data_IF_130144193593
#
_entry.id   IF_130144193593
#
_cell.length_a   1.000
_cell.length_b   1.000
_cell.length_c   1.000
_cell.angle_alpha   90.00
_cell.angle_beta   90.00
_cell.angle_gamma   90.00
#
_symmetry.space_group_name_H-M   'P 1'
#
loop_
_entity.id
_entity.type
_entity.pdbx_description
1 polymer ?
#
# COMPACT_ATOMS: atom_id res chain seq x y z
N UNK A 1 3.30 39.83 19.16
CA UNK A 1 3.01 39.27 17.55
C UNK A 1 2.22 37.77 18.14
N UNK A 2 1.24 37.69 17.31
CA UNK A 2 0.32 36.70 16.86
C UNK A 2 1.12 35.48 15.95
N UNK A 3 0.88 34.52 15.99
CA UNK A 3 1.37 33.34 15.13
C UNK A 3 0.52 33.41 14.41
N UNK A 4 1.19 33.14 13.23
CA UNK A 4 0.38 33.12 11.48
C UNK A 4 0.28 31.08 11.40
N UNK A 5 -1.03 31.25 11.59
CA UNK A 5 -1.52 29.81 11.28
C UNK A 5 -1.32 29.47 9.86
N UNK A 6 -0.79 28.60 8.84
CA UNK A 6 -1.25 28.32 7.31
C UNK A 6 -2.75 28.08 7.16
N UNK A 7 -3.24 28.85 5.80
CA UNK A 7 -4.22 28.58 5.37
C UNK A 7 -4.63 27.17 4.47
N UNK A 8 -6.01 26.81 5.56
CA UNK A 8 -6.50 25.54 4.96
C UNK A 8 -6.80 25.47 3.51
N UNK A 9 -6.82 23.94 2.93
CA UNK A 9 -6.85 24.44 1.14
C UNK A 9 -7.93 23.75 0.71
N UNK A 10 -7.89 24.81 -0.79
CA UNK A 10 -9.53 25.06 -0.85
C UNK A 10 -10.35 23.74 -0.89
N UNK A 11 -11.32 24.31 -0.67
CA UNK A 11 -12.61 23.24 -0.91
C UNK A 11 -12.75 23.38 -2.47
N UNK A 12 -12.67 21.95 -2.75
CA UNK A 12 -12.55 21.40 -4.26
C UNK A 12 -12.96 20.34 -4.21
N UNK A 13 -14.40 19.63 -4.33
CA UNK A 13 -15.32 19.49 -5.11
C UNK A 13 -16.58 18.96 -4.76
N UNK A 14 -17.57 20.04 -4.25
CA UNK A 14 -18.74 20.10 -4.41
C UNK A 14 -19.62 19.34 -5.42
N UNK A 15 -19.52 18.14 -5.42
CA UNK A 15 -20.49 17.69 -6.32
C UNK A 15 -21.84 18.29 -7.16
N UNK A 16 -21.18 18.20 -8.87
CA UNK A 16 -22.55 18.27 -9.65
C UNK A 16 -23.81 16.88 -9.39
N UNK A 17 -23.39 16.34 -8.28
CA UNK A 17 -24.42 15.07 -7.85
C UNK A 17 -25.35 15.73 -6.91
N UNK A 18 -25.24 17.21 -6.46
CA UNK A 18 -26.00 17.54 -5.81
C UNK A 18 -27.65 18.01 -6.39
N UNK A 19 -28.31 17.91 -7.03
CA UNK A 19 -29.35 19.04 -7.48
C UNK A 19 -29.94 18.04 -8.17
N UNK A 20 -30.09 16.88 -8.30
CA UNK A 20 -31.35 16.13 -8.89
C UNK A 20 -31.81 14.43 -8.23
N UNK A 21 -33.05 14.00 -7.22
CA UNK A 21 -33.08 13.16 -6.46
C UNK A 21 -33.22 13.64 -4.75
N UNK A 22 -34.23 14.96 -4.67
CA UNK A 22 -35.07 14.51 -3.28
C UNK A 22 -36.07 13.59 -3.46
N UNK A 23 -35.91 12.67 -2.72
CA UNK A 23 -36.32 11.24 -2.73
C UNK A 23 -35.61 10.58 -2.12
N UNK A 24 -36.27 9.61 -0.82
CA UNK A 24 -35.52 8.84 -0.43
C UNK A 24 -35.14 7.18 -0.79
N UNK A 25 -33.85 7.24 -0.95
CA UNK A 25 -33.68 6.28 -1.77
C UNK A 25 -32.17 5.56 -1.18
N UNK A 26 -32.01 4.54 -0.46
CA UNK A 26 -31.08 3.79 0.60
C UNK A 26 -30.12 3.77 -0.94
N UNK A 27 -28.47 4.30 -0.18
CA UNK A 27 -27.50 3.82 -0.90
C UNK A 27 -27.07 2.75 -0.80
N UNK A 28 -28.04 1.40 -1.51
CA UNK A 28 -27.15 0.36 -1.84
C UNK A 28 -25.94 0.23 -2.12
N UNK A 29 -24.62 0.65 -1.11
CA UNK A 29 -23.43 0.11 -2.15
C UNK A 29 -23.34 -1.28 -2.47
N UNK A 30 -23.00 -1.25 -3.20
CA UNK A 30 -22.97 -2.94 -4.68
C UNK A 30 -21.54 -3.39 -4.11
N UNK A 31 -21.54 -3.85 -3.25
CA UNK A 31 -19.95 -4.52 -2.68
C UNK A 31 -19.85 -5.56 -3.65
N UNK A 32 -18.21 -4.85 -4.34
CA UNK A 32 -18.42 -6.55 -4.86
C UNK A 32 -17.92 -7.77 -4.78
N UNK A 33 -18.87 -8.74 -5.23
CA UNK A 33 -18.26 -10.40 -4.61
C UNK A 33 -17.16 -10.53 -4.32
N UNK A 34 -16.20 -9.99 -4.95
CA UNK A 34 -14.45 -10.04 -3.40
C UNK A 34 -15.03 -9.73 -2.89
N UNK A 35 -15.39 -8.81 -2.87
CA UNK A 35 -15.11 -7.80 -1.25
C UNK A 35 -16.15 -8.42 -0.27
N UNK A 36 -17.16 -8.78 -1.07
CA UNK A 36 -18.37 -9.56 0.16
C UNK A 36 -17.69 -11.00 0.67
N UNK A 37 -17.06 -11.59 -0.24
CA UNK A 37 -16.19 -12.75 0.02
C UNK A 37 -15.18 -12.64 0.99
N UNK A 38 -14.28 -11.95 0.76
CA UNK A 38 -13.14 -11.50 1.94
C UNK A 38 -13.30 -11.07 2.83
N UNK A 39 -14.72 -10.07 3.20
CA UNK A 39 -14.90 -9.72 3.95
C UNK A 39 -15.83 -10.47 4.94
N UNK A 40 -16.52 -11.66 4.53
CA UNK A 40 -16.76 -12.72 5.09
C UNK A 40 -15.96 -13.87 5.51
N UNK A 41 -14.68 -14.05 4.87
CA UNK A 41 -13.83 -14.82 5.64
C UNK A 41 -12.99 -14.54 6.38
N UNK A 42 -13.03 -12.98 6.47
CA UNK A 42 -12.34 -12.16 7.74
C UNK A 42 -13.02 -11.80 9.19
N UNK A 43 -14.33 -12.17 8.86
CA UNK A 43 -15.05 -11.88 10.12
C UNK A 43 -15.33 -13.32 10.22
N UNK A 44 -15.07 -14.59 9.71
CA UNK A 44 -15.44 -15.66 9.85
C UNK A 44 -13.98 -16.37 11.05
N UNK A 45 -12.69 -15.84 10.08
CA UNK A 45 -11.94 -16.14 11.01
C UNK A 45 -11.48 -15.34 12.45
N UNK A 46 -12.07 -13.61 12.27
CA UNK A 46 -11.75 -13.48 13.71
C UNK A 46 -13.44 -13.62 14.87
N UNK A 47 -14.15 -14.36 14.47
CA UNK A 47 -15.09 -15.33 15.45
C UNK A 47 -14.48 -16.44 15.85
N UNK A 48 -14.48 -17.53 14.93
CA UNK A 48 -13.46 -18.14 14.95
C UNK A 48 -12.23 -17.98 16.49
N UNK A 49 -11.40 -17.16 16.04
CA UNK A 49 -10.15 -16.36 16.94
C UNK A 49 -10.94 -15.90 18.65
N UNK A 50 -11.95 -15.42 18.35
CA UNK A 50 -12.64 -14.95 19.65
C UNK A 50 -13.44 -15.51 20.19
N UNK A 51 -14.29 -15.87 20.27
CA UNK A 51 -15.48 -16.90 20.55
C UNK A 51 -14.92 -18.30 21.18
N UNK A 52 -14.53 -19.17 19.77
CA UNK A 52 -13.77 -20.46 19.81
C UNK A 52 -12.73 -21.18 20.41
N UNK A 53 -11.84 -20.11 20.90
CA UNK A 53 -10.29 -20.07 21.08
C UNK A 53 -9.76 -21.29 20.24
N UNK A 54 -10.09 -21.28 18.70
CA UNK A 54 -9.59 -22.01 17.66
C UNK A 54 -8.14 -21.03 16.85
N UNK A 55 -7.32 -21.50 18.01
CA UNK A 55 -5.99 -20.78 17.34
C UNK A 55 -5.18 -21.66 16.25
N UNK A 56 -5.91 -22.97 15.99
CA UNK A 56 -5.13 -23.81 15.15
C UNK A 56 -5.71 -23.58 13.18
N UNK A 57 -4.49 -22.90 13.05
CA UNK A 57 -4.39 -22.39 11.46
C UNK A 57 -5.35 -23.29 10.35
N UNK A 58 -4.90 -24.45 11.07
CA UNK A 58 -5.54 -25.34 9.92
C UNK A 58 -7.03 -25.62 9.75
N UNK A 59 -7.77 -25.35 11.25
CA UNK A 59 -9.31 -25.84 11.04
C UNK A 59 -9.87 -24.50 10.75
N UNK A 60 -9.11 -23.52 11.09
CA UNK A 60 -9.75 -21.97 10.61
C UNK A 60 -9.99 -21.93 9.06
N UNK A 61 -8.88 -22.51 8.66
CA UNK A 61 -8.90 -22.55 7.07
C UNK A 61 -10.13 -23.72 6.39
N UNK A 62 -10.32 -24.82 6.82
CA UNK A 62 -11.93 -25.47 6.73
C UNK A 62 -12.40 -24.80 6.92
N UNK A 63 -12.99 -24.47 8.38
CA UNK A 63 -13.59 -23.84 8.50
C UNK A 63 -14.16 -22.39 7.74
N UNK A 64 -13.10 -21.63 7.09
CA UNK A 64 -13.64 -20.76 6.14
C UNK A 64 -13.72 -21.56 4.67
N UNK A 65 -13.31 -22.22 4.51
CA UNK A 65 -13.41 -22.72 3.03
C UNK A 65 -14.91 -23.38 3.70
N UNK A 66 -15.20 -24.02 4.23
CA UNK A 66 -16.79 -24.90 4.80
C UNK A 66 -18.23 -23.43 4.55
N UNK A 67 -17.48 -22.13 5.42
CA UNK A 67 -18.63 -21.28 5.56
C UNK A 67 -18.87 -20.66 4.10
N UNK A 68 -17.51 -20.02 3.23
CA UNK A 68 -18.03 -19.73 2.17
C UNK A 68 -18.84 -20.39 0.95
N UNK A 69 -18.42 -21.79 1.31
CA UNK A 69 -19.18 -22.79 0.33
C UNK A 69 -20.91 -22.89 0.63
N UNK A 70 -21.13 -22.61 1.84
CA UNK A 70 -22.30 -22.97 2.59
C UNK A 70 -23.12 -21.32 2.31
N UNK A 71 -21.99 -20.51 2.26
CA UNK A 71 -22.52 -18.98 1.98
C UNK A 71 -23.11 -18.96 0.47
N UNK A 72 -22.34 -19.62 -0.19
CA UNK A 72 -22.84 -19.74 -2.35
C UNK A 72 -24.07 -20.57 -1.71
N UNK A 73 -23.68 -21.96 -1.24
CA UNK A 73 -25.21 -22.64 -1.42
C UNK A 73 -26.63 -21.73 -1.25
N UNK A 74 -26.37 -20.61 0.05
CA UNK A 74 -27.67 -19.88 0.09
C UNK A 74 -27.79 -18.26 -0.37
N UNK A 75 -26.79 -18.19 -1.10
CA UNK A 75 -27.06 -16.97 -2.10
C UNK A 75 -27.46 -17.77 -3.32
N UNK A 76 -27.46 -18.60 -3.77
CA UNK A 76 -27.37 -19.36 -4.64
C UNK A 76 -29.14 -19.94 -4.45
N UNK A 77 -29.41 -20.29 -3.26
CA UNK A 77 -31.07 -21.02 -2.95
C UNK A 77 -31.76 -19.44 -2.51
N UNK A 78 -31.13 -18.47 -2.30
CA UNK A 78 -32.15 -16.94 -2.27
C UNK A 78 -31.81 -16.06 -3.20
N UNK A 79 -30.69 -15.78 -4.18
CA UNK A 79 -30.47 -15.01 -5.19
C UNK A 79 -31.92 -14.79 -6.20
N UNK A 80 -32.85 -14.26 -6.79
CA UNK A 80 -33.88 -13.67 -7.86
C UNK A 80 -32.44 -13.96 -8.89
N UNK A 81 -32.51 -14.74 -9.89
CA UNK A 81 -31.78 -14.77 -10.94
C UNK A 81 -31.47 -13.51 -11.48
N UNK A 82 -29.98 -13.24 -11.10
CA UNK A 82 -29.86 -12.42 -11.63
C UNK A 82 -29.59 -12.24 -13.06
N UNK A 83 -30.69 -11.31 -13.76
CA UNK A 83 -30.75 -11.94 -15.10
C UNK A 83 -29.96 -11.37 -15.96
N UNK A 84 -28.89 -10.68 -15.54
CA UNK A 84 -27.98 -9.78 -16.85
C UNK A 84 -26.14 -10.47 -16.88
N UNK A 85 -25.90 -11.28 -15.81
CA UNK A 85 -24.55 -11.51 -15.58
C UNK A 85 -24.28 -12.30 -16.54
N UNK A 86 -24.34 -12.27 -17.93
CA UNK A 86 -23.63 -13.11 -18.84
C UNK A 86 -22.31 -13.67 -18.17
N UNK A 87 -21.58 -14.98 -19.00
CA UNK A 87 -20.55 -15.40 -18.94
C UNK A 87 -19.23 -14.27 -19.51
N UNK A 88 -19.83 -13.89 -20.36
CA UNK A 88 -19.09 -12.60 -21.02
C UNK A 88 -19.20 -11.57 -20.02
N UNK A 89 -20.25 -11.02 -19.34
CA UNK A 89 -20.19 -9.68 -18.86
C UNK A 89 -19.54 -9.70 -16.98
N UNK A 90 -19.12 -11.32 -16.67
CA UNK A 90 -17.91 -11.45 -15.95
C UNK A 90 -16.78 -11.11 -16.18
N UNK A 91 -16.89 -11.53 -17.23
CA UNK A 91 -15.21 -11.65 -17.76
C UNK A 91 -14.99 -10.52 -18.03
N UNK A 92 -15.47 -9.42 -18.68
CA UNK A 92 -15.31 -7.92 -18.66
C UNK A 92 -14.76 -7.52 -17.25
N UNK A 93 -15.54 -7.66 -16.45
CA UNK A 93 -15.48 -7.04 -15.06
C UNK A 93 -14.19 -7.41 -14.40
N UNK A 94 -14.16 -8.49 -14.56
CA UNK A 94 -12.56 -9.15 -13.87
C UNK A 94 -11.55 -8.87 -15.14
N UNK A 95 -11.26 -8.60 -16.14
CA UNK A 95 -10.68 -7.59 -17.26
C UNK A 95 -10.80 -6.88 -16.71
N UNK A 96 -11.17 -5.69 -16.67
CA UNK A 96 -11.20 -4.87 -15.75
C UNK A 96 -10.73 -4.33 -14.49
N UNK A 97 -11.13 -5.26 -13.35
CA UNK A 97 -10.46 -4.97 -12.20
C UNK A 97 -9.02 -5.62 -12.35
N UNK A 98 -8.77 -6.53 -13.72
CA UNK A 98 -7.32 -6.79 -13.89
C UNK A 98 -6.68 -5.41 -14.07
N UNK A 99 -6.90 -4.80 -15.01
CA UNK A 99 -6.55 -3.96 -15.26
C UNK A 99 -6.17 -2.53 -14.62
N UNK A 100 -7.00 -2.66 -13.59
CA UNK A 100 -6.93 -1.80 -12.72
C UNK A 100 -5.67 -1.63 -11.86
N UNK A 101 -6.00 -3.58 -11.22
CA UNK A 101 -5.01 -3.51 -10.10
C UNK A 101 -3.33 -3.24 -10.83
N UNK A 102 -3.44 -3.48 -12.34
CA UNK A 102 -2.10 -3.61 -13.01
C UNK A 102 -1.90 -2.46 -13.15
N UNK A 103 -2.26 -1.14 -13.51
CA UNK A 103 -2.13 -0.13 -13.10
C UNK A 103 -1.57 0.67 -11.80
N UNK A 104 -2.46 -0.10 -11.06
CA UNK A 104 -2.49 0.47 -9.29
C UNK A 104 -0.75 0.06 -9.18
N UNK A 105 -0.27 -1.37 -9.70
CA UNK A 105 0.62 -1.92 -8.93
C UNK A 105 2.01 -1.23 -10.18
N UNK A 106 1.62 -0.69 -11.07
CA UNK A 106 2.55 0.25 -11.81
C UNK A 106 2.99 1.55 -11.39
N UNK A 107 1.86 2.54 -10.86
CA UNK A 107 1.83 3.36 -10.50
C UNK A 107 2.37 3.38 -8.82
N UNK A 108 2.26 2.34 -8.03
CA UNK A 108 3.17 2.26 -6.66
C UNK A 108 4.50 1.68 -7.13
N UNK A 109 4.53 1.32 -8.41
CA UNK A 109 6.34 0.73 -8.47
C UNK A 109 7.09 2.34 -8.85
N UNK A 110 6.49 3.18 -9.57
CA UNK A 110 7.17 4.29 -9.94
C UNK A 110 6.76 5.24 -8.78
N UNK A 111 6.19 5.60 -8.07
CA UNK A 111 6.27 6.13 -7.07
C UNK A 111 7.09 5.29 -5.64
N UNK A 112 7.72 3.78 -5.87
CA UNK A 112 8.20 3.68 -4.82
C UNK A 112 9.53 4.08 -5.47
N UNK A 113 9.98 4.25 -6.65
CA UNK A 113 11.11 4.06 -6.82
C UNK A 113 11.71 6.12 -7.22
N UNK A 114 10.14 7.13 -7.15
CA UNK A 114 10.66 8.02 -7.03
C UNK A 114 10.75 8.42 -5.31
N UNK A 115 10.40 7.88 -4.46
CA UNK A 115 10.96 7.81 -2.72
C UNK A 115 11.99 7.60 -3.01
N UNK A 116 12.31 6.42 -3.40
CA UNK A 116 14.16 5.98 -3.08
C UNK A 116 14.82 6.93 -3.79
N UNK A 117 14.76 7.87 -5.24
CA UNK A 117 15.81 8.76 -5.40
C UNK A 117 15.74 9.95 -4.64
N UNK A 118 14.14 10.18 -3.88
CA UNK A 118 14.37 11.15 -3.02
C UNK A 118 15.14 11.22 -1.72
N UNK A 119 14.91 10.24 -1.49
CA UNK A 119 15.51 9.81 0.38
C UNK A 119 17.16 9.52 -0.28
N UNK A 120 17.66 8.97 -1.45
CA UNK A 120 19.13 9.20 -1.84
C UNK A 120 19.44 10.61 -2.30
N UNK A 121 18.92 11.43 -2.46
CA UNK A 121 19.24 13.03 -3.03
C UNK A 121 19.19 13.58 -1.41
N UNK A 122 17.87 13.38 -0.33
CA UNK A 122 18.26 13.91 0.27
C UNK A 122 19.99 13.35 1.49
N UNK A 123 19.87 11.98 1.21
CA UNK A 123 21.39 11.26 1.97
C UNK A 123 22.64 12.02 1.60
N UNK A 124 22.36 12.62 0.27
CA UNK A 124 23.68 13.51 -0.54
C UNK A 124 23.90 14.85 0.15
N UNK A 125 21.80 15.30 -0.27
CA UNK A 125 22.09 16.51 0.17
C UNK A 125 22.80 16.80 1.95
N UNK A 126 22.28 15.96 2.65
CA UNK A 126 22.91 16.08 4.03
C UNK A 126 24.27 15.52 4.17
N UNK A 127 24.60 14.60 3.51
CA UNK A 127 26.38 14.78 3.30
C UNK A 127 27.07 15.80 2.89
N UNK A 128 26.99 16.25 2.17
CA UNK A 128 26.98 17.61 1.32
C UNK A 128 27.06 18.73 2.42
N UNK A 129 26.12 18.84 2.75
CA UNK A 129 25.47 20.31 3.92
C UNK A 129 26.85 19.52 5.46
N UNK A 130 27.32 18.73 5.46
CA UNK A 130 27.75 18.33 6.52
C UNK A 130 29.36 18.86 6.64
N UNK A 131 29.60 18.13 4.95
CA UNK A 131 30.64 18.27 4.63
C UNK A 131 31.49 20.10 4.66
N UNK A 132 30.53 20.83 4.11
CA UNK A 132 30.71 22.09 3.88
C UNK A 132 30.51 22.59 5.09
N UNK A 133 29.78 22.06 5.72
CA UNK A 133 29.78 23.19 7.37
C UNK A 133 31.25 22.98 8.50
N UNK A 134 31.59 21.39 8.35
CA UNK A 134 32.71 21.36 8.39
C UNK A 134 33.89 21.73 8.53
N UNK A 135 33.86 22.02 7.03
CA UNK A 135 35.03 22.96 6.72
C UNK A 135 35.20 24.24 6.45
N UNK A 136 33.91 25.04 6.83
CA UNK A 136 33.65 26.37 7.22
C UNK A 136 33.68 26.56 8.86
N UNK A 137 33.84 25.60 9.27
CA UNK A 137 33.91 25.60 11.12
C UNK A 137 35.54 25.36 11.01
N UNK A 138 36.31 24.75 10.55
CA UNK A 138 37.91 24.31 10.45
C UNK A 138 38.57 25.38 10.12
N UNK A 139 37.77 26.45 9.38
CA UNK A 139 38.60 27.43 8.66
C UNK A 139 37.90 28.57 10.17
N UNK A 140 36.93 28.31 10.18
CA UNK A 140 36.53 29.88 11.20
C UNK A 140 37.13 29.35 12.99
N UNK A 141 37.58 28.28 12.88
CA UNK A 141 37.78 27.83 14.28
C UNK A 141 39.61 27.43 13.90
N UNK A 142 40.25 28.30 13.31
CA UNK A 142 41.83 28.83 12.77
C UNK A 142 42.63 29.72 13.74
N UNK A 143 43.22 29.50 14.70
CA UNK A 143 43.64 30.49 15.40
C UNK A 143 44.40 31.65 14.56
N UNK A 144 45.03 31.41 13.58
CA UNK A 144 45.66 32.35 13.00
C UNK A 144 44.64 33.12 12.34
N UNK A 145 44.19 32.58 11.80
CA UNK A 145 42.69 33.52 11.00
C UNK A 145 41.36 34.15 11.28
N UNK A 146 41.58 33.24 12.36
CA UNK A 146 40.40 33.82 13.04
C UNK A 146 40.59 35.17 13.88
N UNK A 147 38.98 36.24 13.75
CA UNK A 147 38.82 37.06 13.67
C UNK A 147 38.81 37.57 15.65
N UNK A 148 38.60 36.20 16.28
CA UNK A 148 38.38 36.26 17.71
C UNK A 148 40.10 36.35 18.35
N UNK A 149 40.73 35.73 17.56
CA UNK A 149 42.44 35.53 18.01
C UNK A 149 43.15 36.47 17.60
N UNK A 150 42.85 37.46 16.48
CA UNK A 150 43.42 38.73 16.34
C UNK A 150 42.43 39.55 17.66
N UNK A 151 41.43 39.54 18.06
CA UNK A 151 40.92 40.48 19.14
C UNK A 151 41.32 40.34 20.13
N UNK A 152 41.78 38.91 20.31
CA UNK A 152 41.99 38.39 21.52
C UNK A 152 43.90 39.79 21.79
N UNK A 153 44.47 39.02 20.91
CA UNK A 153 45.46 39.66 20.35
C UNK A 153 45.47 41.02 20.85
N UNK A 154 44.94 41.87 20.16
CA UNK A 154 44.31 43.21 19.84
C UNK A 154 44.42 43.95 21.79
N UNK A 155 43.18 43.21 22.04
CA UNK A 155 42.89 43.21 23.71
C UNK A 155 44.06 43.46 24.77
N UNK A 156 44.92 41.72 24.70
CA UNK A 156 46.20 41.85 25.15
C UNK A 156 47.21 43.31 25.10
N UNK A 157 47.55 43.42 23.53
CA UNK A 157 48.64 44.71 23.68
C UNK A 157 47.61 46.10 24.01
N UNK A 158 45.99 46.37 24.64
CA UNK A 158 45.55 47.47 24.55
C UNK A 158 45.64 47.55 26.09
N UNK A 159 45.98 46.40 26.72
CA UNK A 159 46.00 46.10 28.26
C UNK A 159 47.65 46.05 28.85
N UNK A 160 48.45 46.66 27.81
CA UNK A 160 50.17 46.62 28.35
C UNK A 160 50.69 45.24 28.71
N UNK A 161 50.07 44.19 27.94
CA UNK A 161 50.34 42.11 28.16
C UNK A 161 51.34 42.22 27.05
N UNK A 162 52.75 42.82 26.76
CA UNK A 162 53.46 42.47 25.76
C UNK A 162 54.74 41.55 26.43
N UNK A 163 54.54 41.46 27.59
CA UNK A 163 56.18 40.52 27.98
C UNK A 163 56.03 39.16 27.40
N UNK A 164 57.21 38.31 27.44
CA UNK A 164 57.19 36.77 26.95
C UNK A 164 56.43 35.75 27.37
N UNK A 165 55.58 36.32 29.08
CA UNK A 165 55.23 35.37 29.86
C UNK A 165 53.55 35.77 29.72
N UNK A 166 52.94 36.84 28.97
CA UNK A 166 52.13 37.30 29.10
C UNK A 166 51.67 36.48 27.15
N UNK A 167 52.42 36.58 26.40
CA UNK A 167 52.26 36.06 24.99
C UNK A 167 52.07 34.63 25.08
N UNK A 168 52.52 33.72 25.98
CA UNK A 168 52.26 32.67 26.39
C UNK A 168 51.13 32.10 26.66
N UNK A 169 50.71 33.11 27.91
CA UNK A 169 49.25 32.59 28.49
C UNK A 169 48.48 32.94 27.38
N UNK A 170 48.64 33.89 26.81
CA UNK A 170 47.49 34.52 25.45
C UNK A 170 47.89 33.12 24.56
N UNK A 171 48.35 32.63 24.45
CA UNK A 171 48.54 31.28 23.01
C UNK A 171 48.04 30.55 23.66
N UNK A 172 48.16 30.10 24.99
CA UNK A 172 47.09 29.08 25.91
C UNK A 172 46.00 29.04 26.07
N UNK A 173 45.74 30.26 26.45
CA UNK A 173 43.95 30.86 26.74
C UNK A 173 43.23 31.10 25.20
N UNK A 174 43.85 31.43 24.14
CA UNK A 174 43.66 30.89 22.86
C UNK A 174 43.25 29.87 22.65
N UNK A 175 44.28 28.57 22.43
CA UNK A 175 44.38 26.98 22.66
C UNK A 175 43.40 26.68 22.69
N UNK A 176 43.37 26.99 24.88
CA UNK A 176 41.59 26.58 25.48
C UNK A 176 40.59 27.04 24.76
N UNK A 177 40.25 28.30 24.73
CA UNK A 177 38.90 28.84 24.22
C UNK A 177 38.90 28.08 22.32
N UNK A 178 39.57 27.97 21.51
CA UNK A 178 38.80 27.42 20.58
C UNK A 178 38.96 25.55 21.04
N UNK A 179 39.68 25.29 21.97
CA UNK A 179 39.39 23.69 21.86
C UNK A 179 37.82 23.70 22.44
N UNK A 180 37.45 24.81 22.91
CA UNK A 180 36.17 24.48 23.86
C UNK A 180 35.31 24.62 22.95
N UNK A 181 35.38 25.82 21.83
CA UNK A 181 34.59 26.17 20.90
C UNK A 181 34.26 24.91 19.85
N UNK A 182 35.67 24.01 19.77
CA UNK A 182 35.43 22.96 18.81
C UNK A 182 34.54 21.83 19.43
N UNK A 183 34.56 21.91 20.82
CA UNK A 183 33.86 20.87 21.75
C UNK A 183 32.34 21.35 21.72
N UNK A 184 32.00 22.54 21.92
CA UNK A 184 30.51 22.78 21.61
C UNK A 184 30.03 22.56 20.18
N UNK A 185 30.37 23.71 19.20
CA UNK A 185 30.26 23.07 17.93
C UNK A 185 30.12 21.69 17.44
N UNK A 186 30.95 20.54 17.84
CA UNK A 186 31.02 19.24 17.70
C UNK A 186 29.71 18.32 18.37
N UNK A 187 29.38 19.20 19.56
CA UNK A 187 27.72 18.84 20.13
C UNK A 187 26.82 19.34 19.29
N UNK A 188 26.65 20.43 18.63
CA UNK A 188 25.94 20.88 17.87
C UNK A 188 25.33 19.97 16.54
N UNK A 189 26.45 19.99 15.90
CA UNK A 189 26.71 18.91 15.07
C UNK A 189 26.11 17.63 15.02
N UNK A 190 26.64 16.83 16.05
CA UNK A 190 26.11 15.23 16.86
C UNK A 190 24.03 15.27 16.99
N UNK A 191 23.99 16.49 17.63
CA UNK A 191 22.57 16.98 17.82
C UNK A 191 21.57 17.03 16.69
N UNK A 192 22.24 17.52 15.41
CA UNK A 192 21.77 17.70 13.83
C UNK A 192 21.99 16.46 13.42
N UNK A 193 23.02 15.85 13.06
CA UNK A 193 23.00 14.48 13.01
C UNK A 193 22.35 13.79 13.26
N UNK A 194 21.85 12.96 14.31
CA UNK A 194 21.02 12.63 15.21
C UNK A 194 19.42 12.65 15.02
N UNK A 195 19.01 14.12 14.44
CA UNK A 195 17.68 14.34 13.97
C UNK A 195 17.36 14.02 12.61
N UNK A 196 18.52 14.32 11.66
CA UNK A 196 18.17 14.12 10.34
C UNK A 196 18.60 12.19 10.23
N UNK A 197 19.12 11.86 10.73
CA UNK A 197 19.23 10.01 10.81
C UNK A 197 17.64 9.46 11.28
N UNK A 198 17.23 10.32 12.03
CA UNK A 198 15.98 9.93 13.02
C UNK A 198 14.79 10.19 11.27
N UNK A 199 14.68 11.21 11.08
CA UNK A 199 14.37 11.55 9.53
C UNK A 199 14.10 10.32 8.65
N UNK A 200 15.75 10.22 8.34
CA UNK A 200 15.91 9.34 7.23
C UNK A 200 15.04 8.15 7.45
N UNK A 201 15.81 7.42 8.65
CA UNK A 201 14.85 6.39 8.92
C UNK A 201 13.53 5.92 9.34
N UNK A 202 12.70 7.02 9.58
CA UNK A 202 11.16 7.05 9.46
C UNK A 202 10.84 6.83 8.15
N UNK A 203 11.64 7.70 7.19
CA UNK A 203 11.76 7.65 5.53
C UNK A 203 11.40 6.36 4.97
N UNK A 204 12.87 5.62 5.26
CA UNK A 204 13.19 4.33 5.33
C UNK A 204 12.33 3.29 5.75
N UNK A 205 11.89 3.36 6.60
CA UNK A 205 10.62 2.67 7.48
C UNK A 205 9.48 2.66 6.95
N UNK A 206 9.04 3.83 5.69
CA UNK A 206 7.87 3.87 5.20
C UNK A 206 7.91 3.38 3.86
N UNK A 207 8.91 3.49 3.18
CA UNK A 207 9.18 2.81 1.70
C UNK A 207 9.71 1.34 1.97
N UNK A 208 10.12 0.69 3.03
CA UNK A 208 9.95 -0.75 3.52
C UNK A 208 8.71 -0.57 3.82
N UNK A 209 7.50 -0.59 4.17
CA UNK A 209 6.09 -0.85 4.31
C UNK A 209 5.32 -0.62 2.89
N UNK A 210 5.67 0.37 1.89
CA UNK A 210 5.18 0.26 0.93
C UNK A 210 5.93 -1.04 -0.49
N UNK A 211 7.30 -1.24 0.01
CA UNK A 211 7.52 -2.04 -0.59
C UNK A 211 6.66 -3.58 -0.44
N UNK A 212 7.04 -3.99 0.81
CA UNK A 212 5.68 -5.05 1.42
C UNK A 212 4.57 -5.31 0.99
N UNK A 213 3.77 -4.19 1.11
CA UNK A 213 2.45 -3.83 0.61
C UNK A 213 2.19 -4.33 -0.98
N UNK A 214 3.59 -3.28 -1.73
CA UNK A 214 3.62 -3.73 -3.43
C UNK A 214 3.39 -5.38 -3.41
N UNK A 215 4.71 -5.94 -2.77
CA UNK A 215 4.86 -7.53 -2.99
C UNK A 215 3.54 -8.48 -2.68
N UNK A 216 3.15 -7.75 -1.71
CA UNK A 216 2.07 -8.72 -1.26
C UNK A 216 0.54 -8.69 -1.97
N UNK A 217 0.44 -7.39 -3.07
CA UNK A 217 -0.04 -7.14 -3.75
C UNK A 217 -0.01 -7.71 -4.91
N UNK A 218 1.12 -7.85 -5.96
CA UNK A 218 1.59 -8.79 -6.81
C UNK A 218 1.82 -10.12 -6.27
N UNK A 219 1.83 -10.93 -5.63
CA UNK A 219 1.42 -12.09 -4.95
C UNK A 219 0.41 -12.38 -5.21
N UNK A 220 -1.09 -11.67 -4.72
CA UNK A 220 -1.89 -11.72 -4.85
C UNK A 220 -2.06 -11.88 -6.74
N UNK A 221 -1.98 -10.60 -7.37
CA UNK A 221 -1.89 -10.84 -9.00
C UNK A 221 -1.72 -11.87 -9.11
N UNK A 222 -0.65 -12.48 -9.05
CA UNK A 222 -0.23 -13.88 -9.37
C UNK A 222 -0.79 -15.11 -9.44
N UNK A 223 -1.54 -15.15 -7.84
CA UNK A 223 -2.51 -16.47 -7.63
C UNK A 223 -3.06 -16.39 -8.30
N UNK A 224 -4.03 -14.93 -8.60
CA UNK A 224 -5.12 -14.95 -9.36
C UNK A 224 -4.58 -14.93 -10.93
N UNK A 225 -3.78 -14.73 -11.41
CA UNK A 225 -3.64 -15.16 -12.64
C UNK A 225 -2.93 -16.69 -12.89
N UNK A 226 -3.17 -17.32 -12.13
CA UNK A 226 -2.75 -18.81 -11.91
C UNK A 226 -3.62 -19.46 -11.22
N UNK A 227 -4.62 -19.17 -10.53
CA UNK A 227 -6.03 -19.76 -10.55
C UNK A 227 -6.89 -19.69 -11.67
N UNK A 228 -6.77 -18.67 -12.48
CA UNK A 228 -7.48 -18.95 -13.84
C UNK A 228 -6.54 -19.48 -15.39
N UNK A 229 -5.51 -19.87 -14.98
CA UNK A 229 -4.80 -20.71 -16.04
C UNK A 229 -5.15 -22.26 -16.09
N UNK A 230 -5.54 -22.12 -14.56
CA UNK A 230 -6.07 -23.71 -14.23
C UNK A 230 -7.64 -24.43 -15.02
N UNK A 231 -8.26 -23.15 -15.40
CA UNK A 231 -9.67 -23.14 -15.68
C UNK A 231 -9.54 -22.84 -17.43
N UNK A 232 -8.90 -23.67 -17.89
CA UNK A 232 -9.92 -23.57 -20.01
C UNK A 232 -11.22 -24.96 -19.65
N UNK A 233 -11.46 -24.80 -18.24
CA UNK A 233 -12.22 -26.61 -18.35
C UNK A 233 -13.55 -26.65 -17.36
N UNK A 234 -14.36 -25.67 -17.28
CA UNK A 234 -15.39 -25.54 -16.81
C UNK A 234 -16.48 -26.19 -18.30
N UNK A 235 -16.25 -26.14 -19.15
CA UNK A 235 -16.63 -27.02 -20.09
C UNK A 235 -16.78 -28.65 -19.66
N UNK A 236 -17.16 -29.15 -19.19
CA UNK A 236 -18.00 -30.50 -19.00
C UNK A 236 -18.09 -30.50 -17.27
N UNK A 237 -19.10 -30.14 -16.84
CA UNK A 237 -19.79 -30.59 -15.50
C UNK A 237 -20.97 -31.71 -15.92
N UNK A 238 -21.70 -31.71 -16.96
CA UNK A 238 -22.53 -32.43 -17.96
C UNK A 238 -22.22 -33.26 -18.58
N UNK A 239 -21.30 -33.63 -19.42
CA UNK A 239 -20.42 -34.73 -20.34
C UNK A 239 -20.85 -35.92 -19.61
N UNK A 240 -20.48 -36.38 -18.33
CA UNK A 240 -20.71 -37.83 -17.90
C UNK A 240 -22.32 -37.26 -17.45
N UNK A 241 -23.21 -37.77 -17.16
CA UNK A 241 -24.66 -38.33 -16.93
C UNK A 241 -23.93 -39.40 -16.02
N UNK A 242 -24.15 -38.87 -15.04
CA UNK A 242 -23.70 -40.25 -13.82
C UNK A 242 -24.94 -41.03 -14.04
N UNK A 243 -24.35 -42.59 -13.99
CA UNK A 243 -25.28 -43.60 -14.16
C UNK A 243 -25.99 -44.21 -15.41
N UNK A 244 -25.24 -43.86 -16.79
CA UNK A 244 -25.09 -44.59 -17.72
C UNK A 244 -24.00 -45.69 -17.96
N UNK A 245 -23.70 -46.42 -17.79
CA UNK A 245 -22.49 -47.22 -18.01
C UNK A 245 -22.57 -47.42 -19.48
N UNK A 246 -21.01 -47.57 -20.27
CA UNK A 246 -20.80 -47.81 -21.57
C UNK A 246 -21.35 -49.15 -22.05
N UNK A 247 -21.56 -49.67 -21.28
CA UNK A 247 -21.84 -51.60 -21.33
C UNK A 247 -23.61 -51.90 -21.80
N UNK A 248 -24.37 -50.83 -21.38
CA UNK A 248 -26.05 -50.41 -21.76
C UNK A 248 -26.31 -50.49 -22.86
N UNK A 249 -26.89 -51.63 -23.39
CA UNK A 249 -27.65 -51.60 -24.73
C UNK A 249 -27.83 -50.35 -25.29
N UNK A 250 -29.20 -49.59 -24.35
CA UNK A 250 -29.59 -48.25 -24.86
C UNK A 250 -29.38 -47.34 -24.06
N UNK A 251 -27.88 -47.04 -24.42
CA UNK A 251 -27.26 -46.18 -23.52
C UNK A 251 -26.85 -44.79 -24.72
N UNK A 252 -27.10 -45.34 -26.07
CA UNK A 252 -26.78 -44.55 -27.22
C UNK A 252 -28.50 -43.71 -27.30
N UNK A 253 -29.53 -44.79 -27.30
CA UNK A 253 -31.21 -44.09 -27.07
C UNK A 253 -31.12 -43.30 -26.18
N UNK A 254 -30.65 -43.57 -24.89
CA UNK A 254 -31.05 -42.54 -23.81
C UNK A 254 -30.63 -41.21 -23.68
N UNK A 255 -28.88 -41.18 -24.30
CA UNK A 255 -28.41 -39.88 -24.63
C UNK A 255 -29.06 -39.16 -25.56
N UNK A 256 -29.46 -40.19 -26.52
CA UNK A 256 -30.73 -39.12 -27.62
C UNK A 256 -31.70 -38.50 -27.17
N UNK A 257 -32.97 -39.46 -26.11
CA UNK A 257 -33.58 -38.81 -25.79
C UNK A 257 -32.92 -37.48 -24.72
N UNK A 258 -32.35 -37.75 -23.93
CA UNK A 258 -31.93 -36.95 -23.16
C UNK A 258 -31.22 -35.56 -24.05
N UNK A 259 -30.69 -35.36 -25.66
CA UNK A 259 -30.35 -34.56 -26.02
C UNK A 259 -32.00 -33.78 -26.46
N UNK A 260 -32.74 -34.45 -26.86
CA UNK A 260 -33.94 -34.34 -27.40
C UNK A 260 -35.13 -33.32 -26.35
N UNK A 261 -34.96 -34.05 -25.45
CA UNK A 261 -35.49 -33.46 -23.68
C UNK A 261 -34.80 -32.25 -23.54
N UNK A 262 -33.05 -31.57 -23.72
CA UNK A 262 -32.71 -30.26 -23.87
C UNK A 262 -33.75 -29.18 -24.70
N UNK A 263 -33.06 -29.78 -25.97
CA UNK A 263 -34.01 -28.75 -27.09
C UNK A 263 -35.00 -28.95 -27.09
N UNK A 264 -36.00 -29.69 -26.86
CA UNK A 264 -37.49 -29.46 -26.15
C UNK A 264 -37.57 -28.31 -25.03
N UNK A 265 -36.64 -28.35 -23.87
CA UNK A 265 -37.09 -27.52 -22.56
C UNK A 265 -36.69 -26.00 -23.49
N UNK A 266 -35.17 -26.12 -24.48
CA UNK A 266 -34.52 -24.53 -24.69
C UNK A 266 -35.62 -23.77 -25.76
N UNK A 267 -36.24 -25.11 -26.69
CA UNK A 267 -37.25 -24.33 -27.28
C UNK A 267 -38.35 -24.29 -26.35
N UNK A 268 -38.68 -24.48 -25.10
CA UNK A 268 -39.89 -23.47 -24.60
C UNK A 268 -39.61 -22.91 -23.36
N UNK A 269 -38.03 -22.70 -22.90
CA UNK A 269 -37.60 -21.41 -22.98
C UNK A 269 -37.97 -19.79 -23.77
N UNK A 270 -37.24 -20.31 -24.89
CA UNK A 270 -37.63 -19.22 -25.96
C UNK A 270 -38.97 -19.00 -26.06
N UNK A 271 -39.83 -19.97 -25.82
CA UNK A 271 -41.38 -19.88 -26.38
C UNK A 271 -41.95 -19.08 -25.27
N UNK A 272 -41.54 -19.30 -24.36
CA UNK A 272 -41.92 -18.17 -22.74
C UNK A 272 -41.19 -16.86 -22.84
N UNK A 273 -40.66 -16.60 -23.78
CA UNK A 273 -40.18 -15.06 -23.71
C UNK A 273 -41.65 -14.68 -24.92
N UNK A 274 -42.69 -14.15 -24.36
CA UNK A 274 -43.52 -13.12 -24.94
C UNK A 274 -42.86 -11.94 -24.87
N UNK A 275 -42.97 -11.25 -25.98
CA UNK A 275 -42.77 -10.06 -26.06
C UNK A 275 -43.73 -9.03 -24.54
N UNK A 276 -43.08 -8.38 -23.51
CA UNK A 276 -43.90 -7.64 -23.11
C UNK A 276 -43.01 -6.37 -22.91
N UNK A 277 -43.27 -5.19 -23.60
CA UNK A 277 -43.99 -3.77 -23.39
C UNK A 277 -43.93 -3.46 -21.64
#
# INVERSE_FOLDING_TARGET
MPAHDPPDPPDSVESLSGRLLAGQGHRVRLLGRATVVLALENAVREVLAHRLGVEDPDLAEEAVIETREAFFRHLAGRGRPARSLTEAGLEEILAEARRRLERSRDEARERLAELERQLDEQRRRIAGEEESRRRDLDRALDPERSDLAAELRRRFRAAGLEEPRHQRLLAELTGLVFAELRAASQQVAELERARHEEELARAERRIARLAASLETAERNLRRLSEARSLDPGLASIYREVQGLADEDDLADLKREMLVKIFEANLRLRQRRRPDDE
#
